data_IF_160682988212
#
_entry.id   IF_160682988212
#
_cell.length_a   1.000
_cell.length_b   1.000
_cell.length_c   1.000
_cell.angle_alpha   90.00
_cell.angle_beta   90.00
_cell.angle_gamma   90.00
#
_symmetry.space_group_name_H-M   'P 1'
#
loop_
_entity.id
_entity.type
_entity.pdbx_description
1 polymer ?
#
# COMPACT_ATOMS: atom_id res chain seq x y z
N UNK A 1 -28.13 -5.93 -12.43
CA UNK A 1 -26.73 -5.34 -12.47
C UNK A 1 -26.17 -5.26 -10.70
N UNK A 2 -26.93 -4.29 -10.13
CA UNK A 2 -26.35 -4.92 -8.66
C UNK A 2 -26.61 -6.61 -7.92
N UNK A 3 -27.55 -7.04 -8.25
CA UNK A 3 -27.85 -8.30 -7.81
C UNK A 3 -26.99 -9.67 -7.87
N UNK A 4 -26.08 -9.35 -9.23
CA UNK A 4 -25.26 -10.32 -9.38
C UNK A 4 -23.88 -9.67 -8.72
N UNK A 5 -23.39 -8.21 -8.39
CA UNK A 5 -22.05 -7.89 -7.78
C UNK A 5 -22.95 -8.40 -6.30
N UNK A 6 -24.01 -8.12 -5.55
CA UNK A 6 -24.14 -9.11 -4.79
C UNK A 6 -23.90 -10.83 -4.36
N UNK A 7 -24.55 -11.02 -5.13
CA UNK A 7 -24.14 -12.46 -5.62
C UNK A 7 -22.62 -12.72 -5.38
N UNK A 8 -21.80 -12.23 -6.01
CA UNK A 8 -20.48 -11.97 -6.78
C UNK A 8 -19.65 -12.14 -5.27
N UNK A 9 -20.58 -11.04 -3.85
CA UNK A 9 -19.26 -10.49 -3.29
C UNK A 9 -19.74 -11.60 -1.94
N UNK A 10 -21.07 -12.40 -1.60
CA UNK A 10 -21.25 -13.34 -0.89
C UNK A 10 -20.49 -14.59 -1.10
N UNK A 11 -20.12 -15.00 -2.51
CA UNK A 11 -19.59 -16.14 -3.04
C UNK A 11 -18.07 -16.27 -2.71
N UNK A 12 -17.59 -14.90 -2.77
CA UNK A 12 -15.93 -14.58 -2.38
C UNK A 12 -15.87 -14.41 -1.37
N UNK A 13 -16.78 -13.95 -0.32
CA UNK A 13 -16.54 -13.96 1.17
C UNK A 13 -16.70 -15.27 1.85
N UNK A 14 -17.79 -16.62 1.41
CA UNK A 14 -17.65 -17.55 1.45
C UNK A 14 -16.43 -18.67 1.27
N UNK A 15 -15.92 -18.14 0.38
CA UNK A 15 -14.37 -18.48 -0.15
C UNK A 15 -13.51 -18.21 0.92
N UNK A 16 -13.81 -17.10 1.09
CA UNK A 16 -12.27 -16.36 2.62
C UNK A 16 -12.58 -17.22 3.90
N UNK A 17 -13.82 -17.15 3.98
CA UNK A 17 -14.42 -17.43 5.36
C UNK A 17 -13.66 -19.21 5.34
N UNK A 18 -13.91 -19.57 4.59
CA UNK A 18 -13.41 -21.18 4.71
C UNK A 18 -11.78 -21.73 4.67
N UNK A 19 -11.57 -20.92 4.03
CA UNK A 19 -9.94 -20.11 3.22
C UNK A 19 -9.25 -19.87 5.23
N UNK A 20 -9.89 -19.34 6.27
CA UNK A 20 -9.64 -18.85 7.38
C UNK A 20 -10.07 -19.93 8.67
N UNK A 21 -10.63 -20.45 8.15
CA UNK A 21 -11.34 -21.49 9.00
C UNK A 21 -10.29 -22.76 8.86
N UNK A 22 -9.71 -23.03 8.02
CA UNK A 22 -8.94 -24.09 7.59
C UNK A 22 -7.13 -23.99 8.02
N UNK A 23 -6.90 -22.73 7.94
CA UNK A 23 -6.13 -22.27 8.64
C UNK A 23 -5.72 -21.97 10.09
N UNK A 24 -7.51 -21.79 10.95
CA UNK A 24 -7.53 -21.83 11.72
C UNK A 24 -7.28 -23.20 12.83
N UNK A 25 -7.61 -23.59 12.16
CA UNK A 25 -7.96 -25.19 12.59
C UNK A 25 -6.85 -25.85 12.78
N UNK A 26 -5.93 -25.60 11.91
CA UNK A 26 -4.04 -26.50 11.36
C UNK A 26 -3.60 -25.63 12.46
N UNK A 27 -3.74 -23.97 13.25
CA UNK A 27 -2.73 -24.17 14.30
C UNK A 27 -3.39 -24.38 15.78
N UNK A 28 -4.38 -24.76 15.99
CA UNK A 28 -5.64 -25.04 16.97
C UNK A 28 -4.71 -26.20 17.68
N UNK A 29 -4.90 -27.58 16.68
CA UNK A 29 -4.40 -28.68 17.18
C UNK A 29 -2.78 -28.93 17.17
N UNK A 30 -2.17 -27.97 16.50
CA UNK A 30 -0.71 -28.15 16.57
C UNK A 30 -0.18 -27.51 17.63
N UNK A 31 -0.93 -25.91 18.00
CA UNK A 31 -0.09 -25.48 19.06
C UNK A 31 -0.42 -25.61 20.47
N UNK A 32 -1.18 -26.55 20.79
CA UNK A 32 -1.70 -27.35 22.19
C UNK A 32 -0.76 -27.63 22.87
N UNK A 33 0.02 -28.75 22.38
CA UNK A 33 1.73 -29.64 22.67
C UNK A 33 2.76 -28.92 22.35
N UNK A 34 2.89 -27.77 21.57
CA UNK A 34 3.80 -26.64 21.26
C UNK A 34 3.79 -25.98 22.78
N UNK A 35 2.58 -25.50 23.13
CA UNK A 35 2.50 -24.59 23.74
C UNK A 35 2.87 -25.16 25.57
N UNK A 36 2.49 -26.73 25.48
CA UNK A 36 2.85 -27.01 26.91
C UNK A 36 4.40 -27.58 26.78
N UNK A 37 4.67 -28.01 25.57
CA UNK A 37 6.16 -27.77 25.90
C UNK A 37 7.08 -26.67 25.64
N UNK A 38 6.40 -25.60 25.56
CA UNK A 38 6.78 -24.45 25.81
C UNK A 38 7.34 -24.00 27.31
N UNK A 39 6.06 -24.06 27.73
CA UNK A 39 6.14 -24.23 29.58
C UNK A 39 6.80 -25.22 29.68
N UNK A 40 6.95 -25.97 29.51
CA UNK A 40 7.81 -27.22 30.46
C UNK A 40 9.57 -26.77 29.90
N UNK A 41 9.52 -26.43 28.64
CA UNK A 41 10.73 -25.95 28.74
C UNK A 41 11.56 -24.54 28.95
N UNK A 42 10.42 -23.66 29.18
CA UNK A 42 10.50 -22.46 30.32
C UNK A 42 11.43 -23.24 31.90
N UNK A 43 10.37 -23.80 32.44
CA UNK A 43 10.68 -24.36 33.84
C UNK A 43 11.66 -25.34 33.76
N UNK A 44 12.21 -25.89 33.08
CA UNK A 44 13.23 -26.82 32.96
C UNK A 44 14.52 -25.65 32.67
N UNK A 45 14.55 -24.75 31.68
CA UNK A 45 15.45 -23.92 31.95
C UNK A 45 15.62 -22.97 33.51
N UNK A 46 14.53 -22.56 33.91
CA UNK A 46 14.72 -21.85 35.45
C UNK A 46 14.91 -23.18 36.10
N UNK A 47 14.65 -24.44 36.57
CA UNK A 47 15.25 -25.11 37.48
C UNK A 47 16.82 -25.37 37.06
N UNK A 48 16.54 -25.42 35.69
CA UNK A 48 18.53 -25.95 35.52
C UNK A 48 19.04 -24.78 35.59
N UNK A 49 19.07 -23.06 35.85
CA UNK A 49 19.74 -22.59 35.97
C UNK A 49 19.93 -22.59 38.18
N UNK A 50 18.97 -22.70 38.64
CA UNK A 50 18.92 -23.33 40.31
C UNK A 50 19.94 -24.18 40.64
N UNK A 51 19.52 -25.13 39.72
CA UNK A 51 20.58 -26.57 39.76
C UNK A 51 21.96 -26.10 39.91
N UNK A 52 22.20 -25.61 38.73
CA UNK A 52 23.59 -25.17 38.24
C UNK A 52 24.22 -23.85 39.53
N UNK A 53 23.25 -23.02 39.95
CA UNK A 53 24.16 -21.90 40.81
C UNK A 53 23.98 -23.12 42.01
N UNK A 54 23.31 -23.29 42.29
CA UNK A 54 23.69 -24.37 43.66
C UNK A 54 24.78 -25.16 43.69
N UNK A 55 24.94 -25.59 42.46
CA UNK A 55 25.97 -26.78 42.34
C UNK A 55 27.79 -26.08 42.58
N UNK A 56 27.43 -24.78 41.74
CA UNK A 56 28.45 -23.63 41.86
C UNK A 56 28.64 -22.73 42.85
N UNK A 57 27.44 -22.82 43.94
CA UNK A 57 27.68 -22.14 45.10
C UNK A 57 28.61 -22.88 45.86
N UNK A 58 28.47 -24.42 46.00
CA UNK A 58 28.85 -25.55 46.73
C UNK A 58 30.51 -25.11 46.60
N UNK A 59 31.04 -24.90 45.21
CA UNK A 59 32.32 -24.32 45.07
C UNK A 59 33.07 -23.15 45.33
N UNK A 60 32.51 -22.63 44.48
CA UNK A 60 32.54 -21.08 44.46
C UNK A 60 32.14 -19.74 45.64
N UNK A 61 31.26 -19.98 46.10
CA UNK A 61 30.45 -19.43 46.81
C UNK A 61 29.47 -18.75 46.14
N UNK A 62 28.11 -17.95 46.86
CA UNK A 62 27.09 -17.33 46.38
C UNK A 62 27.62 -16.32 45.07
N UNK A 63 28.52 -15.26 45.68
CA UNK A 63 28.82 -14.43 44.61
C UNK A 63 29.39 -14.82 43.49
N UNK A 64 30.16 -15.42 43.11
CA UNK A 64 30.71 -15.84 41.81
C UNK A 64 29.89 -16.67 41.34
N UNK A 65 29.04 -17.47 41.96
CA UNK A 65 28.36 -18.60 41.05
C UNK A 65 27.03 -17.93 40.55
N UNK A 66 26.69 -17.24 40.92
CA UNK A 66 25.36 -15.89 40.41
C UNK A 66 26.17 -14.93 39.13
N UNK A 67 27.42 -14.27 39.35
CA UNK A 67 27.37 -13.92 38.55
C UNK A 67 28.24 -14.73 36.89
N UNK A 68 28.88 -15.69 37.16
CA UNK A 68 28.84 -16.49 36.56
C UNK A 68 27.59 -17.08 35.62
N UNK A 69 26.53 -17.37 36.32
CA UNK A 69 25.55 -17.99 35.50
C UNK A 69 24.57 -16.93 34.63
N UNK A 70 24.68 -15.58 35.46
CA UNK A 70 23.89 -14.52 35.12
C UNK A 70 24.87 -14.11 33.61
N UNK A 71 26.39 -14.50 33.43
CA UNK A 71 26.92 -14.22 32.35
C UNK A 71 26.66 -14.85 30.81
N UNK A 72 26.21 -16.52 31.84
CA UNK A 72 26.54 -17.03 30.90
C UNK A 72 24.40 -17.18 30.36
N UNK A 73 23.99 -16.67 30.90
CA UNK A 73 22.63 -16.65 30.68
C UNK A 73 22.60 -15.37 29.37
N UNK A 74 22.89 -14.08 29.83
CA UNK A 74 23.77 -12.93 28.92
C UNK A 74 24.09 -13.42 27.05
N UNK A 75 24.86 -14.65 27.70
CA UNK A 75 25.42 -14.54 26.34
C UNK A 75 24.47 -15.60 25.70
N UNK A 76 23.90 -16.24 26.00
CA UNK A 76 22.87 -16.92 25.81
C UNK A 76 21.95 -15.98 25.17
N UNK A 77 21.36 -15.28 26.04
CA UNK A 77 20.00 -14.33 25.35
C UNK A 77 21.13 -13.57 23.89
N UNK A 78 22.03 -13.43 23.92
CA UNK A 78 22.51 -12.35 22.52
C UNK A 78 23.11 -13.52 21.62
N UNK A 79 23.08 -14.59 22.40
CA UNK A 79 23.29 -15.48 20.57
C UNK A 79 21.75 -15.58 20.29
N UNK A 80 20.75 -16.01 21.20
CA UNK A 80 19.63 -16.14 20.81
C UNK A 80 18.96 -15.37 19.85
N UNK A 81 19.07 -13.68 20.28
CA UNK A 81 18.97 -12.75 19.61
C UNK A 81 19.39 -12.66 17.90
N UNK A 82 20.70 -12.84 17.92
CA UNK A 82 21.69 -12.84 16.61
C UNK A 82 21.08 -14.14 15.54
N UNK A 83 20.34 -14.97 16.39
CA UNK A 83 19.22 -16.19 15.82
C UNK A 83 18.50 -15.99 15.14
N UNK A 84 17.49 -15.32 15.96
CA UNK A 84 16.77 -14.52 16.25
C UNK A 84 16.41 -13.50 14.88
N UNK A 85 17.60 -12.53 14.65
CA UNK A 85 17.98 -11.90 13.57
C UNK A 85 18.20 -12.18 12.28
N UNK A 86 18.39 -13.78 12.42
CA UNK A 86 18.80 -14.84 11.08
C UNK A 86 17.57 -15.07 10.89
N UNK A 87 16.66 -15.31 11.43
CA UNK A 87 15.57 -16.20 11.60
C UNK A 87 14.45 -14.78 10.27
N UNK A 88 14.56 -15.33 9.35
CA UNK A 88 13.04 -14.91 8.18
C UNK A 88 12.12 -14.92 8.81
N UNK A 89 11.38 -13.78 7.85
CA UNK A 89 9.58 -14.03 8.54
C UNK A 89 9.47 -14.95 7.58
N UNK A 90 8.36 -15.69 8.60
CA UNK A 90 7.93 -17.06 7.95
C UNK A 90 6.79 -16.76 7.00
N UNK A 91 6.74 -17.98 6.13
CA UNK A 91 5.57 -18.02 5.02
C UNK A 91 4.58 -16.72 5.06
N UNK A 92 3.80 -16.65 6.46
CA UNK A 92 2.78 -15.78 6.60
C UNK A 92 3.07 -14.43 5.83
N UNK A 93 4.48 -14.37 6.07
CA UNK A 93 4.79 -12.34 5.87
C UNK A 93 5.27 -12.56 4.35
N UNK A 94 5.20 -13.94 4.14
CA UNK A 94 5.78 -14.27 2.78
C UNK A 94 4.35 -13.72 1.91
N UNK A 95 3.41 -14.30 2.38
CA UNK A 95 2.18 -14.50 1.62
C UNK A 95 1.29 -12.82 1.46
N UNK A 96 2.01 -12.12 3.11
CA UNK A 96 1.15 -11.06 3.38
C UNK A 96 1.87 -9.94 2.12
N UNK A 97 3.15 -10.53 2.25
CA UNK A 97 4.17 -9.23 0.94
C UNK A 97 3.58 -9.60 -0.48
N UNK A 98 3.10 -10.84 -0.86
CA UNK A 98 2.72 -11.16 -2.36
C UNK A 98 1.18 -10.42 -2.42
N UNK A 99 0.51 -10.80 -1.61
CA UNK A 99 -0.67 -9.72 -1.41
C UNK A 99 -0.71 -8.35 -1.98
N UNK A 100 0.45 -7.75 -0.94
CA UNK A 100 0.54 -6.35 -0.89
C UNK A 100 0.84 -5.98 -2.27
N UNK A 101 2.26 -6.71 -2.94
CA UNK A 101 2.53 -5.92 -3.68
C UNK A 101 1.79 -6.80 -5.10
N UNK A 102 0.96 -7.48 -5.48
CA UNK A 102 -0.28 -7.72 -5.67
C UNK A 102 -1.02 -6.09 -6.46
N UNK A 103 -1.57 -6.02 -5.15
CA UNK A 103 -2.58 -4.38 -4.70
C UNK A 103 -1.56 -3.28 -5.42
N UNK A 104 -0.11 -3.32 -5.27
CA UNK A 104 0.77 -2.12 -5.59
C UNK A 104 0.58 -2.25 -6.88
N UNK A 105 0.54 -3.51 -7.55
CA UNK A 105 0.47 -3.55 -9.39
C UNK A 105 -0.29 -3.22 -9.79
N UNK A 106 -1.60 -3.48 -9.47
CA UNK A 106 -2.92 -3.22 -9.74
C UNK A 106 -3.18 -2.04 -9.57
N UNK A 107 -2.59 -0.97 -8.29
CA UNK A 107 -2.31 0.38 -8.20
C UNK A 107 -1.61 1.32 -9.10
N UNK A 108 -0.52 0.67 -9.69
CA UNK A 108 0.12 1.26 -10.94
C UNK A 108 -0.72 0.80 -12.01
N UNK A 109 -0.70 -0.13 -12.53
CA UNK A 109 -2.14 -0.34 -13.69
C UNK A 109 -3.49 0.78 -13.62
N UNK A 110 -3.83 0.66 -12.41
CA UNK A 110 -5.17 1.86 -12.24
C UNK A 110 -4.56 3.63 -12.97
N UNK A 111 -3.50 3.56 -11.89
CA UNK A 111 -2.77 4.70 -12.15
C UNK A 111 -2.38 5.55 -13.63
N UNK A 112 -2.00 4.55 -14.29
CA UNK A 112 -1.37 4.28 -15.96
C UNK A 112 -2.70 4.62 -16.79
N UNK A 113 -3.57 4.17 -16.14
CA UNK A 113 -4.89 4.10 -17.01
C UNK A 113 -5.59 5.34 -16.67
N UNK A 114 -5.51 5.78 -15.40
CA UNK A 114 -5.79 7.50 -15.03
C UNK A 114 -5.18 8.37 -15.67
N UNK A 115 -3.71 8.52 -15.95
CA UNK A 115 -2.77 9.43 -16.48
C UNK A 115 -2.83 9.15 -18.40
N UNK A 116 -3.42 7.96 -18.96
CA UNK A 116 -3.99 7.79 -20.49
C UNK A 116 -5.54 8.77 -20.15
N UNK A 117 -5.98 8.40 -19.61
CA UNK A 117 -7.30 9.47 -19.71
C UNK A 117 -7.29 10.80 -19.61
N UNK A 118 -6.51 11.14 -18.74
CA UNK A 118 -5.86 12.65 -18.41
C UNK A 118 -5.13 13.07 -19.38
N UNK A 119 -4.46 12.22 -19.99
CA UNK A 119 -3.88 12.93 -21.48
C UNK A 119 -4.74 13.15 -23.04
N UNK A 120 -5.67 11.89 -23.33
CA UNK A 120 -7.12 12.01 -24.25
C UNK A 120 -7.61 13.42 -23.69
N UNK A 121 -7.99 13.40 -22.43
CA UNK A 121 -9.02 14.84 -22.04
C UNK A 121 -8.43 16.47 -22.26
N UNK A 122 -6.50 16.36 -21.60
CA UNK A 122 -5.99 17.62 -22.13
C UNK A 122 -5.91 17.87 -23.73
N UNK A 123 -5.95 16.66 -24.69
CA UNK A 123 -5.81 16.59 -25.88
C UNK A 123 -6.95 17.12 -26.60
N UNK A 124 -8.40 16.20 -26.09
CA UNK A 124 -9.16 17.25 -26.66
C UNK A 124 -9.65 18.60 -26.18
N UNK A 125 -9.33 19.50 -24.76
CA UNK A 125 -9.47 20.48 -24.85
C UNK A 125 -8.70 21.37 -25.58
N UNK A 126 -7.65 20.93 -25.67
CA UNK A 126 -6.52 21.62 -26.72
C UNK A 126 -7.42 22.03 -28.24
N UNK A 127 -7.69 20.70 -28.96
CA UNK A 127 -8.63 20.35 -29.78
C UNK A 127 -9.76 21.33 -29.83
N UNK A 128 -10.13 21.50 -29.15
CA UNK A 128 -11.75 22.61 -28.53
C UNK A 128 -10.76 24.29 -28.91
N UNK A 129 -10.12 24.44 -27.85
CA UNK A 129 -9.39 25.98 -28.26
C UNK A 129 -8.87 25.91 -29.67
N UNK A 130 -8.24 25.11 -30.00
CA UNK A 130 -7.77 25.56 -31.72
C UNK A 130 -8.74 25.28 -32.54
N UNK A 131 -10.29 24.99 -32.36
CA UNK A 131 -11.37 25.32 -33.09
C UNK A 131 -11.71 26.34 -33.27
N UNK A 132 -12.15 26.82 -31.49
CA UNK A 132 -12.44 28.04 -31.41
C UNK A 132 -11.71 29.66 -31.95
N UNK A 133 -9.92 28.99 -31.35
CA UNK A 133 -9.40 30.22 -32.06
C UNK A 133 -9.37 30.20 -33.53
N UNK A 134 -9.62 29.29 -34.05
CA UNK A 134 -9.82 28.92 -35.67
C UNK A 134 -11.13 30.11 -36.25
N UNK A 135 -11.95 29.63 -35.39
CA UNK A 135 -13.42 30.13 -35.98
C UNK A 135 -13.30 31.32 -35.26
N UNK A 136 -12.67 32.49 -34.19
CA UNK A 136 -12.43 33.36 -34.21
C UNK A 136 -11.58 33.97 -35.21
N UNK A 137 -10.47 33.94 -35.66
CA UNK A 137 -9.45 33.84 -36.84
C UNK A 137 -10.40 33.91 -38.39
N UNK A 138 -11.25 33.43 -38.30
CA UNK A 138 -12.13 33.68 -39.63
C UNK A 138 -13.01 34.66 -40.01
N UNK A 139 -14.01 34.74 -39.35
CA UNK A 139 -14.83 35.22 -39.03
C UNK A 139 -14.97 36.94 -38.82
N UNK A 140 -13.83 37.49 -38.32
CA UNK A 140 -12.98 38.83 -38.16
C UNK A 140 -12.48 39.13 -39.79
N UNK A 141 -11.82 38.38 -40.35
CA UNK A 141 -10.98 39.06 -41.56
C UNK A 141 -12.05 38.40 -42.73
N UNK A 142 -13.30 37.82 -42.76
CA UNK A 142 -13.96 37.93 -43.72
C UNK A 142 -15.08 38.77 -43.49
N UNK A 143 -15.51 39.18 -42.56
CA UNK A 143 -16.75 40.69 -42.02
C UNK A 143 -16.30 41.46 -42.01
N UNK A 144 -15.10 42.03 -41.24
CA UNK A 144 -15.03 43.58 -41.29
C UNK A 144 -14.68 44.51 -42.53
N UNK A 145 -14.47 44.00 -43.71
CA UNK A 145 -14.19 45.18 -44.53
C UNK A 145 -15.54 45.08 -45.57
N UNK A 146 -16.49 44.17 -45.59
CA UNK A 146 -17.27 44.56 -46.73
C UNK A 146 -18.95 45.51 -45.35
N UNK A 147 -18.58 45.59 -44.25
CA UNK A 147 -19.64 46.09 -43.62
C UNK A 147 -19.36 47.51 -42.97
N UNK A 148 -17.97 47.76 -43.13
CA UNK A 148 -17.19 48.99 -42.42
C UNK A 148 -17.24 50.33 -43.97
N UNK A 149 -17.41 49.52 -45.12
CA UNK A 149 -17.20 50.57 -46.38
C UNK A 149 -18.57 51.01 -46.35
N UNK A 150 -19.83 50.34 -46.25
CA UNK A 150 -21.08 51.46 -46.63
C UNK A 150 -21.39 52.49 -45.33
N UNK A 151 -21.18 52.27 -44.26
CA UNK A 151 -21.12 52.94 -43.10
C UNK A 151 -20.43 54.18 -42.94
N UNK A 152 -18.88 54.20 -43.44
CA UNK A 152 -18.10 55.34 -43.57
C UNK A 152 -18.74 56.06 -44.68
N UNK A 153 -19.09 55.64 -45.82
CA UNK A 153 -19.86 56.74 -47.06
C UNK A 153 -20.96 57.04 -46.43
N UNK A 154 -22.03 56.56 -45.76
CA UNK A 154 -23.17 57.23 -45.57
C UNK A 154 -22.79 58.57 -44.55
N UNK A 155 -21.57 58.19 -43.46
CA UNK A 155 -21.43 59.58 -42.66
C UNK A 155 -20.91 60.60 -43.20
N UNK A 156 -19.65 60.38 -43.99
CA UNK A 156 -19.42 61.56 -44.60
C UNK A 156 -20.23 62.01 -45.53
N UNK A 157 -21.16 61.44 -46.13
CA UNK A 157 -22.13 61.76 -47.34
C UNK A 157 -23.10 62.63 -46.63
N UNK A 158 -23.53 62.39 -45.38
CA UNK A 158 -24.66 63.17 -44.50
C UNK A 158 -23.85 64.55 -43.82
N UNK A 159 -22.60 64.71 -43.98
CA UNK A 159 -21.65 65.67 -43.56
C UNK A 159 -21.73 67.02 -44.34
N UNK A 160 -21.63 66.55 -46.30
CA UNK A 160 -21.54 67.00 -47.13
C UNK A 160 -22.48 67.60 -47.95
N UNK A 161 -23.47 68.31 -47.07
CA UNK A 161 -24.59 68.90 -47.95
C UNK A 161 -24.83 70.12 -46.32
N UNK A 162 -24.21 71.38 -47.33
CA UNK A 162 -24.43 72.39 -46.90
C UNK A 162 -25.04 72.94 -48.56
N UNK A 163 -26.36 73.31 -49.22
CA UNK A 163 -26.97 74.37 -49.94
C UNK A 163 -28.36 74.22 -49.34
#
# INVERSE_FOLDING_TARGET
MMDNVARNLRILWRAESIIADIRVRQMMTRSSLRGVAALLGVFAFLMGNLSLFFALEQAWGPIWAAALIGLANLLLAVVLLVIAQRSKPGREMELALEVRNTALQALETDAQAIQQQLAEFRDEVRGVREAVVGFVRHPLDSVLPSLLVPLAGAVLKGMKKPE
#
